data_IF_991479095526
#
_entry.id   IF_991479095526
#
_cell.length_a   1.000
_cell.length_b   1.000
_cell.length_c   1.000
_cell.angle_alpha   90.00
_cell.angle_beta   90.00
_cell.angle_gamma   90.00
#
_symmetry.space_group_name_H-M   'P 1'
#
loop_
_entity.id
_entity.type
_entity.pdbx_description
1 polymer ?
#
# COMPACT_ATOMS: atom_id res chain seq x y z
N UNK A 1 48.75 -17.39 -38.06
CA UNK A 1 47.75 -18.54 -37.59
C UNK A 1 47.07 -17.91 -36.83
N UNK A 2 45.69 -17.77 -37.32
CA UNK A 2 44.75 -17.50 -36.59
C UNK A 2 43.96 -18.40 -35.86
N UNK A 3 43.87 -18.10 -34.11
CA UNK A 3 42.98 -19.07 -33.90
C UNK A 3 41.12 -19.04 -34.02
N UNK A 4 40.77 -19.66 -34.36
CA UNK A 4 39.02 -19.70 -33.86
C UNK A 4 38.44 -19.42 -33.14
N UNK A 5 37.68 -18.24 -32.70
CA UNK A 5 37.02 -17.38 -31.76
C UNK A 5 36.21 -18.54 -31.21
N UNK A 6 36.08 -19.04 -30.11
CA UNK A 6 35.24 -19.80 -29.84
C UNK A 6 33.99 -19.38 -29.39
N UNK A 7 32.84 -19.01 -30.22
CA UNK A 7 31.61 -18.71 -29.90
C UNK A 7 30.62 -19.67 -29.27
N UNK A 8 30.74 -19.75 -27.78
CA UNK A 8 29.86 -20.15 -27.50
C UNK A 8 27.98 -20.01 -27.26
N UNK A 9 27.56 -20.55 -29.04
CA UNK A 9 26.57 -20.74 -28.82
C UNK A 9 25.71 -21.78 -27.81
N UNK A 10 25.01 -20.83 -26.92
CA UNK A 10 24.25 -21.63 -26.32
C UNK A 10 22.88 -21.41 -26.82
N UNK A 11 22.53 -22.74 -26.58
CA UNK A 11 20.70 -23.27 -27.78
C UNK A 11 20.03 -22.75 -27.41
N UNK A 12 19.30 -21.91 -28.55
CA UNK A 12 18.24 -20.54 -28.50
C UNK A 12 17.03 -21.36 -27.24
N UNK A 13 16.71 -22.74 -27.22
CA UNK A 13 15.87 -23.31 -26.13
C UNK A 13 16.36 -22.77 -24.91
N UNK A 14 17.86 -22.97 -24.72
CA UNK A 14 18.00 -22.79 -22.89
C UNK A 14 18.06 -21.70 -23.11
N UNK A 15 18.76 -20.55 -23.81
CA UNK A 15 18.44 -18.81 -23.46
C UNK A 15 17.19 -18.35 -23.36
N UNK A 16 15.89 -19.10 -24.06
CA UNK A 16 14.79 -18.77 -24.20
C UNK A 16 13.86 -19.30 -23.07
N UNK A 17 14.15 -20.40 -22.06
CA UNK A 17 13.92 -20.79 -20.94
C UNK A 17 14.49 -20.03 -20.17
N UNK A 18 16.09 -19.56 -19.91
CA UNK A 18 15.84 -18.62 -18.86
C UNK A 18 15.34 -16.99 -19.05
N UNK A 19 15.22 -16.81 -20.09
CA UNK A 19 14.26 -15.37 -20.30
C UNK A 19 13.10 -15.31 -19.43
N UNK A 20 12.72 -16.69 -19.57
CA UNK A 20 11.25 -16.90 -19.02
C UNK A 20 11.07 -16.67 -17.53
N UNK A 21 12.01 -17.79 -17.39
CA UNK A 21 12.35 -17.83 -15.68
C UNK A 21 12.77 -16.02 -15.18
N UNK A 22 13.48 -15.89 -15.60
CA UNK A 22 13.82 -14.05 -15.13
C UNK A 22 12.40 -13.45 -15.24
N UNK A 23 11.71 -13.54 -16.65
CA UNK A 23 10.88 -12.59 -16.48
C UNK A 23 9.39 -13.07 -15.48
N UNK A 24 9.48 -14.15 -14.51
CA UNK A 24 8.72 -14.66 -14.23
C UNK A 24 9.26 -14.04 -12.57
N UNK A 25 10.39 -14.06 -12.24
CA UNK A 25 11.17 -13.34 -10.89
C UNK A 25 10.98 -12.28 -10.90
N UNK A 26 10.77 -11.63 -12.38
CA UNK A 26 10.54 -10.10 -12.10
C UNK A 26 9.40 -9.28 -11.95
N UNK A 27 8.32 -9.98 -12.31
CA UNK A 27 6.99 -10.44 -11.71
C UNK A 27 6.14 -10.53 -10.33
N UNK A 28 7.74 -11.52 -9.43
CA UNK A 28 7.42 -11.79 -7.94
C UNK A 28 7.75 -10.58 -7.96
N UNK A 29 9.14 -9.60 -7.94
CA UNK A 29 9.54 -9.14 -7.24
C UNK A 29 8.70 -7.59 -6.53
N UNK A 30 8.43 -7.34 -8.36
CA UNK A 30 7.38 -6.15 -8.53
C UNK A 30 6.05 -6.39 -7.36
N UNK A 31 5.62 -7.53 -7.47
CA UNK A 31 4.65 -7.87 -6.83
C UNK A 31 4.75 -7.92 -5.39
N UNK A 32 5.71 -8.22 -4.70
CA UNK A 32 6.83 -8.11 -3.21
C UNK A 32 6.78 -6.13 -3.25
N UNK A 33 7.30 -5.84 -4.02
CA UNK A 33 7.82 -4.42 -3.88
C UNK A 33 6.25 -3.78 -3.62
N UNK A 34 5.25 -3.87 -4.57
CA UNK A 34 3.59 -3.48 -4.23
C UNK A 34 3.17 -3.91 -2.82
N UNK A 35 3.39 -4.88 -2.76
CA UNK A 35 3.20 -5.60 -0.93
C UNK A 35 3.71 -4.98 0.27
N UNK A 36 5.00 -4.19 0.03
CA UNK A 36 5.67 -3.55 1.23
C UNK A 36 5.52 -2.58 1.20
N UNK A 37 5.53 -1.90 -0.11
CA UNK A 37 4.99 -0.28 0.00
C UNK A 37 3.14 -0.34 0.90
N UNK A 38 2.45 -1.18 0.13
CA UNK A 38 1.10 -1.55 0.62
C UNK A 38 0.63 -1.72 2.29
N UNK A 39 1.66 -2.13 2.60
CA UNK A 39 2.16 -2.63 4.01
C UNK A 39 2.74 -1.53 5.19
N UNK A 40 3.65 -0.76 4.59
CA UNK A 40 4.26 0.26 5.47
C UNK A 40 3.42 1.30 5.22
N UNK A 41 2.84 1.70 4.01
CA UNK A 41 1.14 2.88 4.26
C UNK A 41 0.28 2.70 4.80
N UNK A 42 0.02 1.16 5.24
CA UNK A 42 -1.08 0.82 5.54
C UNK A 42 -0.73 0.80 7.42
N UNK A 43 0.56 0.54 7.77
CA UNK A 43 0.72 0.79 9.24
C UNK A 43 1.22 2.03 9.51
N UNK A 44 1.64 2.93 8.75
CA UNK A 44 1.75 4.04 9.15
C UNK A 44 0.22 5.24 9.08
N UNK A 45 -0.65 4.54 8.13
CA UNK A 45 -1.80 5.65 8.11
C UNK A 45 -2.18 4.62 9.38
N UNK A 46 -2.67 3.54 9.78
CA UNK A 46 -3.31 3.17 11.24
C UNK A 46 -2.81 3.85 12.25
N UNK A 47 -1.22 3.99 12.61
CA UNK A 47 -1.01 4.70 13.60
C UNK A 47 -0.87 6.50 13.50
N UNK A 48 -0.90 6.89 12.45
CA UNK A 48 -1.37 8.31 12.45
C UNK A 48 -2.61 8.60 12.71
N UNK A 49 -3.99 7.60 12.53
CA UNK A 49 -5.30 7.85 12.78
C UNK A 49 -5.27 7.68 14.18
N UNK A 50 -4.71 6.59 14.79
CA UNK A 50 -4.65 6.11 16.25
C UNK A 50 -3.94 6.89 17.19
N UNK A 51 -2.66 8.20 16.28
CA UNK A 51 -2.13 9.25 17.59
C UNK A 51 -3.60 10.17 17.58
N UNK A 52 -3.72 10.82 16.46
CA UNK A 52 -4.57 11.76 16.12
C UNK A 52 -5.88 11.49 17.11
N UNK A 53 -6.39 10.36 17.00
CA UNK A 53 -7.76 10.02 17.90
C UNK A 53 -7.59 9.93 18.97
N UNK A 54 -6.10 9.72 19.61
CA UNK A 54 -6.01 9.65 21.11
C UNK A 54 -5.92 10.93 21.48
N UNK A 55 -5.46 11.72 20.62
CA UNK A 55 -5.38 13.21 20.86
C UNK A 55 -6.63 14.14 21.00
N UNK A 56 -7.60 13.62 20.35
CA UNK A 56 -8.72 14.43 20.35
C UNK A 56 -9.32 13.73 21.55
N UNK A 57 -9.13 12.56 22.25
CA UNK A 57 -10.01 11.78 23.27
C UNK A 57 -9.45 12.19 24.31
N UNK A 58 -8.22 13.22 24.43
CA UNK A 58 -7.43 13.96 25.40
C UNK A 58 -8.24 15.06 25.96
N UNK A 59 -9.27 15.73 24.36
CA UNK A 59 -9.37 17.47 24.38
C UNK A 59 -10.92 17.18 25.36
N UNK A 60 -10.23 18.01 26.61
CA UNK A 60 -11.64 18.43 27.61
C UNK A 60 -12.63 19.16 27.29
N UNK A 61 -12.30 19.79 25.71
CA UNK A 61 -13.23 20.80 24.96
C UNK A 61 -14.30 19.92 24.30
N UNK A 62 -15.71 19.98 24.98
CA UNK A 62 -16.83 19.23 23.96
C UNK A 62 -16.93 19.88 22.64
N UNK A 63 -17.12 20.96 22.37
CA UNK A 63 -17.39 21.32 21.05
C UNK A 63 -15.92 21.49 20.38
N UNK A 64 -14.44 21.53 20.76
CA UNK A 64 -13.87 21.31 19.93
C UNK A 64 -13.12 20.02 19.51
N UNK A 65 -13.45 19.14 20.26
CA UNK A 65 -13.57 17.26 20.38
C UNK A 65 -14.81 17.57 18.91
N UNK A 66 -15.95 17.84 19.25
CA UNK A 66 -16.61 17.14 18.02
C UNK A 66 -16.20 18.06 16.68
N UNK A 67 -16.04 19.72 17.18
CA UNK A 67 -15.25 19.79 15.82
C UNK A 67 -13.74 18.91 15.21
N UNK A 68 -13.29 18.36 16.11
CA UNK A 68 -12.25 17.78 14.78
C UNK A 68 -12.58 16.68 14.73
N UNK A 69 -13.57 15.75 15.49
CA UNK A 69 -13.69 14.46 14.48
C UNK A 69 -14.63 15.06 13.84
N UNK A 70 -15.32 15.66 13.75
CA UNK A 70 -15.95 16.29 11.99
C UNK A 70 -15.23 16.38 10.94
N UNK A 71 -14.17 16.98 11.07
CA UNK A 71 -12.68 17.58 10.41
C UNK A 71 -11.91 15.92 10.36
N UNK A 72 -11.70 15.34 11.67
CA UNK A 72 -10.85 13.56 10.91
C UNK A 72 -12.23 12.73 9.71
N UNK A 73 -13.50 12.73 10.58
CA UNK A 73 -14.33 11.73 9.71
C UNK A 73 -14.17 12.29 8.06
N UNK A 74 -14.08 13.83 7.86
CA UNK A 74 -13.95 14.59 6.49
C UNK A 74 -12.99 13.99 5.54
N UNK A 75 -11.48 14.12 6.55
CA UNK A 75 -10.25 13.15 5.47
C UNK A 75 -10.36 12.70 5.39
N UNK A 76 -11.27 11.04 6.20
CA UNK A 76 -10.85 9.52 6.37
C UNK A 76 -11.74 9.50 4.61
N UNK A 77 -13.03 10.34 4.57
CA UNK A 77 -13.78 9.85 3.23
C UNK A 77 -12.61 10.37 2.37
N UNK A 78 -12.17 11.41 2.13
CA UNK A 78 -11.48 11.93 0.90
C UNK A 78 -10.08 10.87 1.03
N UNK A 79 -9.37 10.09 1.87
CA UNK A 79 -8.49 9.71 1.84
C UNK A 79 -9.00 8.09 1.05
N UNK A 80 -9.77 7.56 1.74
CA UNK A 80 -10.90 6.85 1.27
C UNK A 80 -11.02 6.70 -0.39
N UNK A 81 -11.98 7.64 -0.63
CA UNK A 81 -11.64 7.62 -2.39
C UNK A 81 -10.40 7.57 -3.15
N UNK A 82 -9.60 8.40 -2.68
CA UNK A 82 -8.01 8.02 -3.48
C UNK A 82 -7.46 6.71 -3.23
N UNK A 83 -7.83 6.12 -2.45
CA UNK A 83 -7.06 4.56 -1.88
C UNK A 83 -8.35 3.91 -2.66
N UNK A 84 -9.12 4.13 -3.04
CA UNK A 84 -10.48 3.01 -3.64
C UNK A 84 -10.22 3.26 -5.04
N UNK A 85 -10.11 4.41 -6.11
CA UNK A 85 -9.07 4.23 -6.84
C UNK A 85 -8.03 4.23 -7.52
N UNK A 86 -7.03 3.61 -6.71
CA UNK A 86 -5.79 3.36 -6.72
C UNK A 86 -5.67 1.96 -6.70
N UNK A 87 -6.53 1.49 -5.92
CA UNK A 87 -5.86 -0.12 -5.04
C UNK A 87 -7.16 -0.75 -4.75
N UNK A 88 -8.67 -0.25 -5.11
CA UNK A 88 -9.66 -1.20 -4.81
C UNK A 88 -10.12 -1.10 -3.42
N UNK A 89 -11.32 -1.54 -3.09
CA UNK A 89 -11.88 -1.71 -2.12
C UNK A 89 -11.39 -3.04 -1.49
N UNK A 90 -10.74 -4.23 -2.05
CA UNK A 90 -10.31 -4.92 -1.51
C UNK A 90 -9.00 -5.01 -0.64
N UNK A 91 -8.41 -4.11 -0.80
CA UNK A 91 -7.06 -3.66 -0.59
C UNK A 91 -6.93 -2.97 1.63
N UNK A 92 -5.85 -3.66 2.22
CA UNK A 92 -5.95 -3.64 3.59
C UNK A 92 -6.30 -2.09 3.98
N UNK A 93 -5.56 -1.07 3.29
CA UNK A 93 -5.91 0.31 3.43
C UNK A 93 -7.13 0.76 3.52
N UNK A 94 -8.11 0.15 2.64
CA UNK A 94 -9.46 0.82 2.04
C UNK A 94 -10.28 0.31 3.56
N UNK A 95 -10.05 -1.28 3.85
CA UNK A 95 -10.99 -2.04 4.90
C UNK A 95 -10.39 -0.69 6.04
N UNK A 96 -9.07 -0.62 6.75
CA UNK A 96 -9.32 0.19 7.83
C UNK A 96 -9.53 0.96 7.85
N UNK A 97 -9.72 1.94 7.14
CA UNK A 97 -10.17 3.47 6.43
C UNK A 97 -11.60 3.54 6.89
N UNK A 98 -12.52 2.36 6.39
CA UNK A 98 -13.95 1.93 6.29
C UNK A 98 -14.20 1.83 8.18
N UNK A 99 -13.14 0.73 8.75
CA UNK A 99 -13.56 0.39 10.14
C UNK A 99 -13.08 2.55 11.06
N UNK A 100 -11.93 3.11 10.49
CA UNK A 100 -11.87 4.07 11.12
C UNK A 100 -12.79 5.36 10.92
N UNK A 101 -13.96 5.50 9.79
CA UNK A 101 -14.85 6.23 9.83
C UNK A 101 -15.64 5.85 10.75
N UNK A 102 -16.42 4.63 10.59
CA UNK A 102 -17.26 4.11 11.62
C UNK A 102 -16.69 4.51 13.25
N UNK A 103 -15.84 4.22 13.57
CA UNK A 103 -14.81 4.71 14.89
C UNK A 103 -15.59 6.26 15.63
N UNK A 104 -15.37 7.09 14.28
CA UNK A 104 -15.13 8.52 14.43
C UNK A 104 -16.57 8.99 14.35
N UNK A 105 -17.73 8.44 13.69
CA UNK A 105 -19.15 8.19 13.24
C UNK A 105 -19.67 8.39 14.59
N UNK A 106 -19.46 7.46 15.33
CA UNK A 106 -20.26 6.15 16.26
C UNK A 106 -19.89 7.19 17.61
N UNK A 107 -18.84 7.93 17.91
CA UNK A 107 -17.94 8.56 18.84
C UNK A 107 -18.51 9.82 19.44
#
# INVERSE_FOLDING_TARGET
>A
MSQPSNTILLPCETTVHLLLEIFEACKIIEDIERQLVEFATTSELAMTLELAQNAISQCKDYRLKESLLRKLAAEIVDIKVAVRNRSGEDCDVYRILVLQERIVVYR
#
